data_IF_052877188897
#
_entry.id   IF_052877188897
#
_cell.length_a   1.000
_cell.length_b   1.000
_cell.length_c   1.000
_cell.angle_alpha   90.00
_cell.angle_beta   90.00
_cell.angle_gamma   90.00
#
_symmetry.space_group_name_H-M   'P 1'
#
loop_
_entity.id
_entity.type
_entity.pdbx_description
1 polymer ?
#
# COMPACT_ATOMS: atom_id res chain seq x y z
N UNK A 1 -20.32 -25.27 -2.39
CA UNK A 1 -20.20 -23.61 -3.15
C UNK A 1 -21.42 -24.25 -3.96
N UNK A 2 -22.31 -22.61 -4.51
CA UNK A 2 -23.31 -22.12 -5.22
C UNK A 2 -22.78 -21.41 -5.95
N UNK A 3 -23.13 -21.66 -7.81
CA UNK A 3 -22.25 -20.52 -8.29
C UNK A 3 -23.48 -20.00 -9.33
N UNK A 4 -23.62 -19.21 -10.15
CA UNK A 4 -24.75 -19.34 -11.77
C UNK A 4 -24.73 -20.40 -12.61
N UNK A 5 -23.42 -21.10 -12.63
CA UNK A 5 -22.82 -22.46 -13.21
C UNK A 5 -23.45 -24.01 -12.82
N UNK A 6 -23.33 -23.39 -10.95
CA UNK A 6 -24.05 -25.06 -10.99
C UNK A 6 -23.36 -24.76 -9.29
N UNK A 7 -23.91 -25.96 -9.11
CA UNK A 7 -23.48 -26.48 -7.52
C UNK A 7 -21.75 -27.20 -7.06
N UNK A 8 -21.00 -27.00 -6.87
CA UNK A 8 -19.69 -27.27 -6.54
C UNK A 8 -19.31 -28.20 -5.26
N UNK A 9 -18.99 -29.38 -5.12
CA UNK A 9 -18.58 -29.63 -3.84
C UNK A 9 -17.07 -29.68 -3.72
N UNK A 10 -16.55 -29.91 -2.34
CA UNK A 10 -14.98 -29.77 -1.90
C UNK A 10 -14.92 -29.92 -0.98
N UNK A 11 -13.92 -30.28 -0.46
CA UNK A 11 -13.41 -30.36 1.12
C UNK A 11 -12.63 -29.23 1.43
N UNK A 12 -12.44 -28.22 1.10
CA UNK A 12 -12.15 -27.18 1.20
C UNK A 12 -12.48 -25.93 -0.37
N UNK A 13 -12.99 -24.55 0.11
CA UNK A 13 -13.07 -23.33 -0.47
C UNK A 13 -12.19 -22.22 0.30
N UNK A 14 -11.66 -22.02 -0.69
CA UNK A 14 -10.67 -20.94 -0.77
C UNK A 14 -11.18 -19.69 -0.84
N UNK A 15 -11.56 -18.42 -0.43
CA UNK A 15 -12.40 -17.07 -0.56
C UNK A 15 -11.01 -16.16 -1.06
N UNK A 16 -10.58 -15.69 -2.20
CA UNK A 16 -9.85 -15.19 -2.46
C UNK A 16 -10.55 -13.92 -3.68
N UNK A 17 -11.61 -13.18 -3.52
CA UNK A 17 -12.52 -12.39 -4.12
C UNK A 17 -12.22 -11.47 -3.34
N UNK A 18 -11.24 -11.18 -2.41
CA UNK A 18 -10.62 -9.95 -2.01
C UNK A 18 -11.72 -9.14 -1.25
N UNK A 19 -12.05 -7.62 -0.85
CA UNK A 19 -12.37 -6.89 -0.37
C UNK A 19 -13.92 -6.51 -0.70
N UNK A 20 -13.75 -6.95 -1.95
CA UNK A 20 -15.28 -6.89 -2.45
C UNK A 20 -15.83 -8.36 -2.66
N UNK A 21 -15.63 -9.45 -2.17
CA UNK A 21 -15.97 -11.18 -2.82
C UNK A 21 -17.25 -11.05 -1.93
N UNK A 22 -17.56 -10.08 -1.22
CA UNK A 22 -19.09 -10.17 -0.41
C UNK A 22 -19.42 -11.57 0.66
N UNK A 23 -18.15 -11.93 1.15
CA UNK A 23 -17.83 -13.53 1.83
C UNK A 23 -19.50 -13.07 3.20
N UNK A 24 -19.16 -11.89 3.97
CA UNK A 24 -20.05 -11.42 5.00
C UNK A 24 -20.84 -11.79 4.59
N UNK A 25 -21.72 -11.68 3.62
CA UNK A 25 -22.71 -11.67 3.04
C UNK A 25 -23.00 -13.07 2.62
N UNK A 26 -22.54 -14.28 2.38
CA UNK A 26 -22.55 -15.46 1.87
C UNK A 26 -22.28 -16.12 3.45
N UNK A 27 -21.89 -15.99 3.86
CA UNK A 27 -21.45 -16.69 5.43
C UNK A 27 -23.18 -16.26 6.50
N UNK A 28 -23.63 -14.71 6.32
CA UNK A 28 -24.71 -14.78 7.06
C UNK A 28 -26.02 -15.01 6.46
N UNK A 29 -26.16 -15.34 5.22
CA UNK A 29 -27.05 -16.15 4.27
C UNK A 29 -27.24 -17.89 4.37
N UNK A 30 -26.18 -18.40 5.36
CA UNK A 30 -25.92 -19.42 5.81
C UNK A 30 -26.12 -19.76 7.37
N UNK A 31 -26.44 -18.77 8.06
CA UNK A 31 -26.62 -18.46 9.30
C UNK A 31 -25.07 -18.51 10.36
N UNK A 32 -24.39 -18.45 9.56
CA UNK A 32 -22.80 -18.21 10.20
C UNK A 32 -22.60 -17.10 10.89
N UNK A 33 -22.04 -16.50 11.54
CA UNK A 33 -21.34 -15.66 12.39
C UNK A 33 -20.79 -14.77 11.85
N UNK A 34 -20.59 -13.25 11.32
CA UNK A 34 -19.78 -12.35 10.89
C UNK A 34 -18.21 -12.77 11.22
N UNK A 35 -17.62 -12.33 10.43
CA UNK A 35 -16.22 -12.39 10.19
C UNK A 35 -15.75 -11.28 11.45
N UNK A 36 -14.47 -11.55 12.01
CA UNK A 36 -14.00 -10.36 12.51
C UNK A 36 -13.42 -9.52 11.68
N UNK A 37 -13.33 -7.85 11.52
CA UNK A 37 -12.93 -6.93 10.63
C UNK A 37 -12.31 -5.63 11.48
N UNK A 38 -11.12 -5.89 11.30
CA UNK A 38 -10.63 -4.77 11.61
C UNK A 38 -10.24 -3.80 10.43
N UNK A 39 -10.44 -2.21 10.40
CA UNK A 39 -10.25 -1.83 9.54
C UNK A 39 -9.77 0.04 9.09
N UNK A 40 -8.67 0.13 8.40
CA UNK A 40 -8.20 1.62 9.01
C UNK A 40 -8.16 2.32 7.73
N UNK A 41 -8.63 3.57 7.53
CA UNK A 41 -8.69 4.53 6.57
C UNK A 41 -7.87 5.20 6.30
N UNK A 42 -7.69 5.41 5.60
CA UNK A 42 -6.19 5.91 4.76
C UNK A 42 -5.92 7.47 4.27
N UNK A 43 -7.33 7.86 4.22
CA UNK A 43 -7.24 9.32 3.81
C UNK A 43 -6.90 9.76 2.85
N UNK A 44 -6.65 8.45 1.58
CA UNK A 44 -5.29 8.63 0.38
C UNK A 44 -6.37 8.45 -0.70
N UNK A 45 -6.21 9.39 -1.90
CA UNK A 45 -6.56 9.39 -3.14
C UNK A 45 -5.72 9.31 -4.54
N UNK A 46 -6.11 8.65 -5.04
CA UNK A 46 -5.02 8.67 -6.27
C UNK A 46 -5.30 8.84 -7.81
N UNK A 47 -4.91 9.52 -8.48
CA UNK A 47 -5.23 9.62 -9.48
C UNK A 47 -3.64 9.03 -10.81
N UNK A 48 -4.29 8.34 -11.69
CA UNK A 48 -3.59 7.62 -12.21
C UNK A 48 -3.54 7.69 -13.91
N UNK A 49 -2.51 7.72 -14.26
CA UNK A 49 -2.66 7.96 -16.06
C UNK A 49 -1.26 7.23 -16.97
N UNK A 50 -1.49 6.11 -17.52
CA UNK A 50 -0.63 5.73 -18.01
C UNK A 50 -0.28 5.74 -19.52
N UNK A 51 1.06 5.25 -19.60
CA UNK A 51 2.16 6.15 -20.56
C UNK A 51 2.62 4.91 -21.35
N UNK A 52 3.44 5.14 -22.78
CA UNK A 52 4.35 4.68 -23.41
C UNK A 52 5.44 5.25 -23.62
N UNK A 53 6.57 4.77 -23.69
CA UNK A 53 7.63 5.78 -23.99
C UNK A 53 8.05 5.31 -25.12
N UNK A 54 8.56 6.61 -26.47
CA UNK A 54 9.12 6.61 -27.32
C UNK A 54 9.55 5.22 -28.17
N UNK A 55 9.31 4.97 -29.43
CA UNK A 55 10.02 3.97 -29.80
C UNK A 55 11.52 3.71 -30.08
N UNK A 56 12.91 2.82 -29.31
CA UNK A 56 13.94 3.24 -29.56
C UNK A 56 14.62 3.56 -27.98
N UNK A 57 13.22 4.05 -27.24
CA UNK A 57 13.55 3.72 -25.71
C UNK A 57 12.74 2.61 -24.66
N UNK A 58 13.75 1.38 -24.42
CA UNK A 58 12.98 0.82 -23.32
C UNK A 58 13.23 1.20 -22.54
N UNK A 59 14.27 1.35 -21.13
CA UNK A 59 13.85 2.07 -20.10
C UNK A 59 13.97 3.73 -19.80
N UNK A 60 12.74 3.99 -18.85
CA UNK A 60 13.24 5.71 -18.43
C UNK A 60 14.03 6.30 -17.44
N UNK A 61 14.45 7.42 -17.06
CA UNK A 61 15.60 7.66 -15.88
C UNK A 61 15.20 7.04 -14.67
N UNK A 62 16.59 6.29 -13.82
CA UNK A 62 16.35 5.59 -12.73
C UNK A 62 16.58 6.95 -11.66
N UNK A 63 17.01 8.66 -12.03
CA UNK A 63 16.86 9.50 -11.10
C UNK A 63 16.04 10.81 -11.42
N UNK A 64 15.37 11.45 -11.08
CA UNK A 64 15.18 11.15 -9.74
C UNK A 64 14.65 10.10 -9.08
N UNK A 65 14.33 10.08 -7.49
CA UNK A 65 13.91 8.56 -7.25
C UNK A 65 12.16 8.22 -8.12
N UNK A 66 11.60 7.40 -7.95
CA UNK A 66 10.39 7.24 -8.35
C UNK A 66 9.00 7.95 -7.59
N UNK A 67 9.48 7.91 -6.26
CA UNK A 67 8.45 8.31 -5.16
C UNK A 67 8.96 9.34 -4.49
N UNK A 68 8.20 10.68 -4.76
CA UNK A 68 8.30 11.97 -3.66
C UNK A 68 6.99 12.31 -3.27
N UNK A 69 7.47 13.58 -2.43
CA UNK A 69 5.59 13.86 -1.75
C UNK A 69 6.48 15.05 -0.78
N UNK A 70 5.52 15.96 -0.83
CA UNK A 70 5.60 17.09 -0.46
C UNK A 70 4.91 17.59 0.78
N UNK A 71 4.08 18.44 1.71
CA UNK A 71 3.24 18.55 2.69
C UNK A 71 1.97 18.29 2.53
N UNK A 72 1.52 18.16 1.20
CA UNK A 72 -0.06 17.66 0.90
C UNK A 72 -0.55 16.70 -0.18
N UNK A 73 0.91 16.81 -1.01
CA UNK A 73 0.82 16.02 -2.10
C UNK A 73 2.01 15.28 -2.28
N UNK A 74 1.85 14.10 -3.33
CA UNK A 74 3.05 13.30 -3.49
C UNK A 74 2.85 12.91 -5.08
N UNK A 75 3.59 12.56 -5.77
CA UNK A 75 4.18 11.98 -7.31
C UNK A 75 4.55 10.25 -7.28
N UNK A 76 4.32 9.40 -7.82
CA UNK A 76 5.02 8.19 -7.46
C UNK A 76 5.38 8.02 -9.77
N UNK A 77 6.08 7.81 -10.03
CA UNK A 77 6.15 6.53 -11.55
C UNK A 77 6.62 5.52 -11.34
N UNK A 78 5.90 4.52 -11.83
CA UNK A 78 5.92 2.92 -11.85
C UNK A 78 6.23 2.63 -13.00
N UNK A 79 7.44 2.41 -13.27
CA UNK A 79 7.42 1.65 -14.93
C UNK A 79 7.00 0.18 -14.90
N UNK A 80 6.58 -0.46 -16.28
CA UNK A 80 5.54 -1.80 -15.73
C UNK A 80 6.65 -1.90 -17.63
N UNK A 81 6.02 -3.64 -18.21
CA UNK A 81 6.66 -4.45 -19.50
C UNK A 81 6.43 -2.98 -20.70
N UNK A 82 6.67 -3.87 -21.72
CA UNK A 82 6.47 -3.10 -22.71
C UNK A 82 6.53 -1.33 -23.00
N UNK A 83 7.58 -1.06 -22.31
CA UNK A 83 7.90 0.13 -22.25
C UNK A 83 6.51 1.01 -22.18
N UNK A 84 5.59 0.69 -21.17
CA UNK A 84 4.86 1.33 -20.37
C UNK A 84 5.00 1.87 -18.90
N UNK A 85 4.47 2.92 -18.82
CA UNK A 85 5.02 3.28 -17.35
C UNK A 85 3.68 4.28 -16.71
N UNK A 86 3.51 3.79 -15.77
CA UNK A 86 2.51 5.24 -14.79
C UNK A 86 3.10 6.15 -13.92
N UNK A 87 2.05 7.37 -14.05
CA UNK A 87 2.17 8.47 -13.03
C UNK A 87 0.95 8.42 -12.17
N UNK A 88 1.33 8.54 -11.57
CA UNK A 88 0.45 8.87 -10.02
C UNK A 88 0.91 9.53 -9.25
N UNK A 89 -0.47 10.23 -9.19
CA UNK A 89 -0.29 11.53 -8.37
C UNK A 89 -1.50 11.50 -6.81
N UNK A 90 -1.02 11.81 -5.83
CA UNK A 90 -1.54 11.26 -4.55
C UNK A 90 -1.76 12.51 -3.56
N UNK A 91 -3.15 12.67 -3.22
CA UNK A 91 -3.86 13.56 -2.53
C UNK A 91 -4.34 13.29 -0.91
N UNK A 92 -4.86 13.80 -0.28
CA UNK A 92 -5.88 13.85 1.11
C UNK A 92 -7.69 13.57 0.73
N UNK A 93 -7.98 12.60 0.81
CA UNK A 93 -9.63 12.72 0.09
C UNK A 93 -10.78 13.87 0.69
N UNK A 94 -9.94 14.86 1.17
CA UNK A 94 -10.46 16.09 1.81
C UNK A 94 -10.11 17.43 1.72
N UNK A 95 -8.93 16.49 0.20
CA UNK A 95 -8.47 18.21 -0.67
C UNK A 95 -9.17 18.39 -1.71
N UNK A 96 -9.39 19.71 -1.71
CA UNK A 96 -10.65 20.29 -2.88
C UNK A 96 -10.26 20.52 -3.92
N UNK A 97 -9.27 20.35 -4.50
CA UNK A 97 -8.09 20.57 -5.79
C UNK A 97 -8.66 19.29 -6.52
N UNK A 98 -8.76 18.35 -5.36
CA UNK A 98 -8.93 16.99 -6.02
C UNK A 98 -9.34 16.48 -7.43
N UNK A 99 -10.84 17.11 -7.47
CA UNK A 99 -11.36 17.03 -8.79
C UNK A 99 -10.88 16.93 -9.75
N UNK A 100 -9.97 18.54 -9.82
CA UNK A 100 -9.32 18.99 -10.82
C UNK A 100 -7.96 18.03 -11.46
N UNK A 101 -7.90 17.19 -10.94
CA UNK A 101 -6.71 16.18 -11.01
C UNK A 101 -7.49 15.28 -11.97
N UNK A 102 -8.41 15.01 -11.88
CA UNK A 102 -9.66 13.98 -13.56
C UNK A 102 -9.01 14.48 -14.70
N UNK A 103 -8.85 15.75 -15.14
CA UNK A 103 -8.58 16.58 -16.08
C UNK A 103 -6.80 15.97 -16.75
N UNK A 104 -6.99 15.58 -17.85
CA UNK A 104 -5.75 15.32 -18.55
C UNK A 104 -4.40 16.46 -18.32
N UNK A 105 -5.03 17.65 -18.38
CA UNK A 105 -3.98 18.57 -18.95
C UNK A 105 -3.78 19.57 -17.39
N UNK A 106 -4.71 19.35 -16.49
CA UNK A 106 -4.28 19.18 -15.10
C UNK A 106 -3.03 18.65 -14.19
N UNK A 107 -3.66 17.42 -14.67
CA UNK A 107 -3.11 16.31 -14.01
C UNK A 107 -1.67 16.07 -14.44
N UNK A 108 -1.34 16.50 -15.91
CA UNK A 108 0.01 16.49 -16.34
C UNK A 108 0.96 17.52 -15.55
N UNK A 109 0.21 19.15 -15.60
CA UNK A 109 0.73 20.24 -15.14
C UNK A 109 1.13 19.75 -13.96
N UNK A 110 0.08 19.65 -12.54
CA UNK A 110 0.49 19.14 -11.67
C UNK A 110 1.84 18.12 -11.41
N UNK A 111 1.77 16.86 -12.18
CA UNK A 111 2.79 15.93 -12.18
C UNK A 111 4.34 16.54 -12.43
N UNK A 112 4.26 17.27 -13.39
CA UNK A 112 5.57 18.08 -13.84
C UNK A 112 6.25 19.06 -12.13
N UNK A 113 5.33 19.38 -11.80
CA UNK A 113 5.89 20.11 -10.42
C UNK A 113 6.56 18.95 -9.36
N UNK A 114 6.38 17.96 -9.87
CA UNK A 114 7.46 16.70 -8.85
C UNK A 114 8.67 16.58 -9.79
N UNK A 115 9.48 16.40 -9.40
CA UNK A 115 10.27 16.03 -10.31
C UNK A 115 10.78 14.33 -11.15
N UNK A 116 10.58 13.60 -10.41
CA UNK A 116 9.92 12.33 -10.85
C UNK A 116 8.81 12.32 -12.16
N UNK A 117 7.59 12.93 -11.62
CA UNK A 117 6.92 13.75 -12.61
C UNK A 117 7.22 14.29 -14.25
N UNK A 118 8.05 15.22 -13.93
CA UNK A 118 8.98 16.18 -14.85
C UNK A 118 9.98 15.39 -15.46
N UNK A 119 10.85 14.41 -15.22
CA UNK A 119 11.72 13.55 -15.62
C UNK A 119 10.74 12.75 -16.20
N UNK A 120 10.01 11.99 -15.95
CA UNK A 120 9.08 11.11 -16.93
C UNK A 120 8.07 12.01 -18.19
N UNK A 121 7.66 12.84 -17.81
CA UNK A 121 6.70 13.23 -18.53
C UNK A 121 7.73 14.10 -19.84
N UNK A 122 8.93 14.00 -19.70
CA UNK A 122 9.71 15.05 -20.65
C UNK A 122 10.05 14.13 -21.78
N UNK A 123 10.01 12.65 -21.42
CA UNK A 123 10.39 11.80 -22.35
C UNK A 123 9.75 11.83 -23.92
N UNK A 124 8.81 12.50 -23.79
CA UNK A 124 7.40 12.49 -25.26
C UNK A 124 7.17 11.20 -25.15
N UNK A 125 6.53 10.57 -23.89
CA UNK A 125 5.98 9.28 -23.49
C UNK A 125 4.31 9.58 -24.80
N UNK A 126 3.48 8.50 -24.85
CA UNK A 126 2.32 8.61 -25.61
C UNK A 126 1.47 8.31 -24.29
N UNK A 127 0.19 8.96 -24.01
CA UNK A 127 -0.83 8.56 -22.80
C UNK A 127 -1.78 7.43 -23.61
N UNK A 128 -1.49 6.27 -23.17
CA UNK A 128 -2.51 5.07 -23.37
C UNK A 128 -3.93 5.36 -22.57
N UNK A 129 -4.23 6.01 -21.83
CA UNK A 129 -5.43 6.17 -20.86
C UNK A 129 -5.94 7.55 -20.72
N UNK A 130 -7.10 7.68 -20.03
CA UNK A 130 -7.43 9.18 -19.30
C UNK A 130 -6.70 8.78 -17.76
N UNK A 131 -7.76 10.15 -16.94
CA UNK A 131 -6.70 10.01 -16.00
C UNK A 131 -7.98 8.97 -14.64
N UNK A 132 -7.52 7.88 -14.16
CA UNK A 132 -8.07 6.72 -13.37
C UNK A 132 -7.84 7.04 -12.24
N UNK A 133 -9.10 7.41 -11.72
CA UNK A 133 -9.17 7.91 -10.11
C UNK A 133 -9.67 6.90 -9.12
N UNK A 134 -8.66 6.54 -8.17
CA UNK A 134 -9.46 5.58 -6.86
C UNK A 134 -9.25 6.21 -5.43
N UNK A 135 -9.94 5.77 -4.55
CA UNK A 135 -9.88 6.37 -3.25
C UNK A 135 -11.26 5.34 -2.42
N UNK A 136 -10.44 5.91 -1.21
CA UNK A 136 -11.20 4.73 0.17
C UNK A 136 -10.23 3.41 -0.26
N UNK A 137 -9.39 3.49 -0.33
CA UNK A 137 -7.91 2.08 -0.43
C UNK A 137 -8.05 1.96 0.87
N UNK A 138 -8.95 1.54 2.13
CA UNK A 138 -8.60 1.38 3.72
C UNK A 138 -7.82 -0.01 3.63
N UNK A 139 -7.29 0.10 4.67
CA UNK A 139 -6.46 -1.20 5.45
C UNK A 139 -7.82 -2.33 5.86
N UNK A 140 -7.48 -2.86 5.30
CA UNK A 140 -8.61 -4.22 6.01
C UNK A 140 -7.75 -5.72 6.61
N UNK A 141 -8.12 -6.02 7.66
CA UNK A 141 -7.79 -7.55 7.96
C UNK A 141 -9.15 -7.53 8.00
N UNK A 142 -9.09 -9.24 8.06
CA UNK A 142 -10.79 -10.00 7.83
C UNK A 142 -10.44 -11.79 8.36
N UNK A 143 -10.72 -12.28 9.42
CA UNK A 143 -10.06 -13.57 10.39
C UNK A 143 -11.62 -14.24 10.19
N UNK A 144 -11.28 -15.34 9.66
CA UNK A 144 -12.59 -16.16 9.73
C UNK A 144 -12.58 -17.28 11.66
N UNK A 145 -11.93 -16.76 12.52
CA UNK A 145 -11.62 -17.00 13.47
C UNK A 145 -12.11 -16.31 14.73
N UNK A 146 -12.48 -16.52 15.85
CA UNK A 146 -13.19 -15.85 17.06
C UNK A 146 -12.32 -16.26 17.88
N UNK A 147 -12.92 -15.72 19.26
CA UNK A 147 -13.04 -16.00 20.56
C UNK A 147 -13.50 -17.39 20.69
N UNK A 148 -14.35 -17.44 19.60
CA UNK A 148 -15.77 -18.80 20.23
C UNK A 148 -15.29 -19.83 19.40
N UNK A 149 -13.66 -19.49 18.36
CA UNK A 149 -13.38 -20.62 17.20
C UNK A 149 -13.89 -20.19 15.66
N UNK A 150 -13.66 -21.17 15.23
CA UNK A 150 -13.69 -20.95 13.53
C UNK A 150 -15.13 -20.09 13.06
N UNK A 151 -15.38 -19.42 12.76
CA UNK A 151 -16.85 -19.10 12.07
C UNK A 151 -17.54 -20.08 10.85
N UNK A 152 -16.45 -20.87 10.61
CA UNK A 152 -17.18 -21.84 9.27
C UNK A 152 -15.88 -22.92 9.23
N UNK A 153 -15.86 -24.12 9.04
CA UNK A 153 -14.85 -24.99 8.60
C UNK A 153 -14.91 -25.27 7.62
N UNK A 154 -14.08 -25.31 6.67
CA UNK A 154 -13.89 -26.14 5.17
C UNK A 154 -13.86 -24.86 4.14
N UNK A 155 -13.50 -23.63 4.86
CA UNK A 155 -13.38 -22.06 4.04
C UNK A 155 -12.11 -21.59 4.77
N UNK A 156 -11.53 -21.05 4.11
CA UNK A 156 -9.91 -20.60 4.35
C UNK A 156 -10.39 -19.02 3.32
N UNK A 157 -9.76 -18.03 3.86
CA UNK A 157 -9.27 -16.68 2.90
C UNK A 157 -7.98 -16.91 2.17
N UNK A 158 -7.83 -15.94 1.49
CA UNK A 158 -6.76 -15.55 1.01
C UNK A 158 -6.08 -14.70 0.68
N UNK A 159 -5.50 -13.88 0.05
CA UNK A 159 -4.77 -12.76 -0.09
C UNK A 159 -5.65 -11.38 0.22
N UNK A 160 -6.34 -10.85 -0.29
CA UNK A 160 -6.85 -8.98 0.14
C UNK A 160 -8.23 -9.56 0.69
N UNK A 161 -8.96 -10.97 0.54
CA UNK A 161 -9.56 -12.03 1.38
C UNK A 161 -9.11 -12.04 3.47
N UNK A 162 -7.93 -11.72 3.46
CA UNK A 162 -7.40 -11.36 4.55
C UNK A 162 -6.61 -10.42 4.83
N UNK A 163 -5.96 -9.46 4.28
CA UNK A 163 -5.29 -8.35 4.37
C UNK A 163 -5.66 -7.66 3.00
N UNK A 164 -6.35 -6.65 2.73
CA UNK A 164 -6.14 -5.91 1.90
C UNK A 164 -5.45 -4.60 2.71
N UNK A 165 -4.37 -4.10 2.09
CA UNK A 165 -3.47 -3.20 1.96
C UNK A 165 -3.62 -1.95 0.94
N UNK A 166 -3.49 -0.79 1.43
CA UNK A 166 -3.06 0.70 0.90
C UNK A 166 -1.87 0.02 -0.37
N UNK A 167 -1.82 0.87 -1.46
CA UNK A 167 -1.00 0.06 -2.13
C UNK A 167 1.03 1.34 -1.69
N UNK A 168 0.43 1.90 -0.78
CA UNK A 168 1.50 2.60 -0.83
C UNK A 168 3.11 1.98 -0.59
N UNK A 169 2.93 0.89 -0.05
CA UNK A 169 4.18 0.07 0.38
C UNK A 169 4.14 -1.05 -0.97
N UNK A 170 3.50 -1.37 -1.69
CA UNK A 170 3.63 -2.29 -2.60
C UNK A 170 3.59 -3.61 -2.27
N UNK A 171 3.33 -3.89 -1.20
CA UNK A 171 3.12 -5.59 -0.94
C UNK A 171 2.01 -6.47 -1.11
N UNK A 172 0.78 -5.92 -1.11
CA UNK A 172 -0.09 -6.37 -1.16
C UNK A 172 -0.12 -7.94 -2.09
N UNK A 173 0.71 -7.90 -3.17
CA UNK A 173 0.58 -8.89 -3.92
C UNK A 173 1.62 -10.51 -3.19
N UNK A 174 2.81 -9.79 -2.67
CA UNK A 174 3.54 -10.96 -2.16
C UNK A 174 2.88 -11.28 -1.01
N UNK A 175 2.14 -10.44 -0.04
CA UNK A 175 1.36 -11.16 0.59
C UNK A 175 0.19 -12.13 0.47
N UNK A 176 -0.52 -11.93 -0.44
CA UNK A 176 -1.21 -12.88 -1.29
C UNK A 176 -0.78 -13.99 -2.00
N UNK A 177 0.40 -13.85 -2.11
CA UNK A 177 1.02 -15.41 -2.70
C UNK A 177 1.67 -15.93 -1.58
N UNK A 178 1.91 -15.05 -0.64
CA UNK A 178 2.61 -16.22 1.09
C UNK A 178 0.94 -16.93 1.26
N UNK A 179 -0.26 -16.26 1.46
CA UNK A 179 -1.27 -16.77 1.74
C UNK A 179 -1.87 -17.96 1.17
N UNK A 180 -1.71 -18.20 -0.41
CA UNK A 180 -1.90 -18.82 -1.37
C UNK A 180 -0.66 -20.12 -1.47
N UNK A 181 0.18 -19.77 -1.26
CA UNK A 181 1.07 -20.82 -0.65
C UNK A 181 1.33 -21.48 0.41
N UNK A 182 1.05 -21.11 1.65
CA UNK A 182 0.26 -21.53 2.48
C UNK A 182 -0.73 -22.81 2.30
N UNK A 183 -1.87 -22.01 2.11
CA UNK A 183 -2.85 -22.97 1.26
C UNK A 183 -2.54 -24.18 0.60
N UNK A 184 -1.89 -24.26 -0.19
CA UNK A 184 -1.40 -25.22 -1.33
C UNK A 184 -0.28 -25.96 -0.56
N UNK A 185 0.33 -25.82 0.68
CA UNK A 185 1.01 -26.75 1.27
C UNK A 185 0.78 -27.17 2.44
N UNK A 186 -0.89 -26.79 2.83
CA UNK A 186 -1.54 -27.75 4.03
C UNK A 186 -2.48 -27.72 3.54
N UNK A 187 -3.39 -27.66 2.11
CA UNK A 187 -4.56 -28.35 1.86
C UNK A 187 -5.14 -30.03 1.65
N UNK A 188 -3.84 -30.45 2.25
CA UNK A 188 -4.00 -32.40 2.30
C UNK A 188 -4.12 -32.34 3.71
N UNK A 189 -4.16 -31.47 5.23
CA UNK A 189 -3.98 -32.04 6.12
C UNK A 189 -5.31 -31.42 7.24
N UNK A 190 -6.32 -32.65 6.79
CA UNK A 190 -7.85 -32.04 7.14
C UNK A 190 -8.41 -31.13 7.13
N UNK A 191 -8.75 -30.39 5.75
CA UNK A 191 -8.84 -29.07 5.45
C UNK A 191 -10.32 -28.50 5.88
N UNK A 192 -11.01 -29.62 5.74
CA UNK A 192 -12.59 -29.17 6.59
C UNK A 192 -13.11 -29.07 8.46
N UNK A 193 -11.64 -29.38 8.78
CA UNK A 193 -11.50 -29.26 10.38
C UNK A 193 -11.58 -27.95 11.12
N UNK A 194 -11.59 -28.23 12.17
CA UNK A 194 -11.71 -26.80 13.05
C UNK A 194 -10.56 -26.50 13.30
N UNK A 195 -9.43 -27.33 13.48
CA UNK A 195 -7.82 -27.38 13.92
C UNK A 195 -7.81 -26.69 12.43
N UNK A 196 -7.23 -26.95 10.99
CA UNK A 196 -7.11 -26.49 10.29
C UNK A 196 -7.59 -25.05 10.04
N UNK A 197 -8.64 -24.55 10.26
CA UNK A 197 -8.98 -23.08 9.90
C UNK A 197 -8.31 -22.33 11.31
N UNK A 198 -8.15 -22.85 12.18
CA UNK A 198 -7.49 -22.07 13.27
C UNK A 198 -5.84 -22.01 13.80
N UNK A 199 -5.33 -23.38 12.87
CA UNK A 199 -3.65 -23.15 12.23
C UNK A 199 -3.74 -22.41 11.28
N UNK A 200 -4.39 -22.41 10.03
CA UNK A 200 -4.18 -21.34 8.91
C UNK A 200 -4.67 -19.68 9.75
N UNK A 201 -5.57 -19.42 10.48
CA UNK A 201 -5.58 -17.82 11.28
C UNK A 201 -4.18 -18.13 11.54
N UNK A 202 -3.97 -18.68 13.06
CA UNK A 202 -2.45 -18.58 13.57
C UNK A 202 -1.34 -17.88 12.90
N UNK A 203 -1.45 -18.97 11.70
CA UNK A 203 0.05 -18.87 11.06
C UNK A 203 -0.48 -17.11 10.24
N UNK A 204 -1.97 -16.73 9.45
CA UNK A 204 -1.67 -15.95 8.87
C UNK A 204 -1.33 -14.23 10.17
N UNK A 205 -1.96 -14.53 11.48
CA UNK A 205 -1.69 -13.63 12.06
C UNK A 205 0.29 -13.32 12.61
N UNK A 206 0.77 -14.31 12.47
CA UNK A 206 2.18 -14.62 13.35
C UNK A 206 2.92 -13.83 11.52
N UNK A 207 2.32 -14.13 10.54
CA UNK A 207 3.13 -14.04 9.06
C UNK A 207 2.84 -13.05 8.75
N UNK A 208 1.30 -12.53 8.35
CA UNK A 208 0.94 -11.40 7.47
C UNK A 208 0.90 -9.89 8.25
N UNK A 209 0.04 -10.88 9.50
CA UNK A 209 -0.43 -9.20 10.50
C UNK A 209 0.47 -8.20 10.85
N UNK A 210 2.09 -8.70 11.07
CA UNK A 210 2.99 -7.36 11.47
C UNK A 210 2.87 -6.56 10.33
N UNK A 211 2.81 -7.15 9.24
CA UNK A 211 3.27 -6.54 7.41
C UNK A 211 1.67 -5.38 7.67
N UNK A 212 0.56 -5.49 7.84
CA UNK A 212 -0.90 -5.14 7.63
C UNK A 212 -0.08 -4.35 8.87
N UNK A 213 -0.25 -4.20 10.61
CA UNK A 213 0.11 -2.87 10.97
C UNK A 213 1.09 -2.02 10.75
N UNK A 214 2.01 -2.71 10.11
CA UNK A 214 2.99 -1.64 9.61
C UNK A 214 2.37 -0.83 8.63
N UNK A 215 2.04 -0.75 7.58
CA UNK A 215 0.69 -0.24 6.36
C UNK A 215 0.33 0.92 7.27
N UNK A 216 -0.71 0.10 8.10
CA UNK A 216 -1.36 0.74 9.12
C UNK A 216 -1.29 2.09 9.58
N UNK A 217 0.72 1.95 10.42
CA UNK A 217 1.09 2.82 11.03
C UNK A 217 1.52 3.84 10.23
N UNK A 218 2.22 3.65 8.89
CA UNK A 218 2.64 4.14 7.72
C UNK A 218 2.01 5.28 7.05
N UNK A 219 0.74 4.41 6.70
CA UNK A 219 -0.48 5.40 6.15
C UNK A 219 -1.30 6.31 6.76
N UNK A 220 -1.56 6.09 8.00
CA UNK A 220 -1.93 7.15 9.10
C UNK A 220 -0.74 8.42 8.94
N UNK A 221 0.36 8.15 8.98
CA UNK A 221 1.55 8.64 9.27
C UNK A 221 1.24 9.70 7.91
N UNK A 222 0.73 9.33 6.74
CA UNK A 222 1.07 10.13 5.71
C UNK A 222 -0.41 10.78 5.28
N UNK A 223 -1.92 10.38 5.88
CA UNK A 223 -3.02 10.90 5.98
C UNK A 223 -2.69 11.89 6.92
N UNK A 224 -2.48 12.01 8.37
CA UNK A 224 -1.81 12.98 9.19
C UNK A 224 -1.27 14.28 8.58
N UNK A 225 -0.52 14.14 8.11
CA UNK A 225 0.09 14.88 7.33
C UNK A 225 -0.28 15.40 5.96
N UNK A 226 -0.88 15.05 5.37
CA UNK A 226 -1.56 15.26 3.85
C UNK A 226 -2.90 16.09 4.42
N UNK A 227 -3.41 15.87 5.77
CA UNK A 227 -4.99 16.62 6.55
C UNK A 227 -4.35 18.00 6.85
N UNK A 228 -3.29 17.24 7.68
CA UNK A 228 -3.11 18.73 8.83
C UNK A 228 -2.41 19.83 8.39
N UNK A 229 -2.36 19.43 6.84
CA UNK A 229 -1.08 20.67 6.12
C UNK A 229 0.57 21.16 6.80
N UNK A 230 0.68 20.90 8.00
CA UNK A 230 2.02 21.08 8.72
C UNK A 230 2.68 20.24 8.45
N UNK A 231 3.75 20.94 8.65
CA UNK A 231 5.08 19.93 9.02
C UNK A 231 5.14 18.63 9.85
N UNK A 232 5.66 17.26 9.51
CA UNK A 232 5.85 16.05 9.91
C UNK A 232 5.86 16.46 11.55
N UNK A 233 5.43 16.09 12.47
CA UNK A 233 6.01 15.66 13.75
C UNK A 233 5.21 14.88 14.46
N UNK A 234 5.53 14.45 15.64
CA UNK A 234 5.63 12.80 16.56
C UNK A 234 6.06 12.14 15.55
N UNK A 235 4.99 10.84 15.36
CA UNK A 235 5.92 9.91 15.07
C UNK A 235 5.95 9.69 12.74
N UNK A 236 5.40 10.80 12.38
CA UNK A 236 5.23 10.88 11.22
C UNK A 236 7.42 11.48 11.22
N UNK A 237 7.22 12.43 11.76
CA UNK A 237 8.70 12.36 12.34
C UNK A 237 9.87 11.92 12.32
N UNK A 238 9.33 10.95 12.80
CA UNK A 238 10.36 9.83 13.22
C UNK A 238 10.75 8.76 11.72
N UNK A 239 9.14 8.80 11.61
CA UNK A 239 9.21 7.45 10.18
C UNK A 239 9.69 8.14 9.13
N UNK A 240 10.05 9.82 8.90
CA UNK A 240 10.79 10.55 7.71
C UNK A 240 12.25 9.99 8.12
N UNK A 241 12.58 10.73 9.27
CA UNK A 241 13.76 10.54 9.91
C UNK A 241 14.56 9.33 9.51
N UNK A 242 14.01 7.46 10.18
CA UNK A 242 14.46 6.74 9.40
C UNK A 242 14.53 6.66 7.94
N UNK A 243 14.17 7.39 6.92
CA UNK A 243 13.65 6.85 5.53
C UNK A 243 15.02 8.11 5.23
N UNK A 244 14.94 9.35 5.63
CA UNK A 244 15.72 10.19 5.52
C UNK A 244 17.76 9.99 5.62
N UNK A 245 17.61 9.34 6.98
CA UNK A 245 18.65 8.65 7.52
C UNK A 245 19.44 7.19 6.05
N UNK A 246 18.05 6.57 6.16
CA UNK A 246 18.85 5.19 5.41
C UNK A 246 19.09 5.98 3.74
N UNK A 247 18.82 6.99 3.38
CA UNK A 247 19.88 7.91 2.10
C UNK A 247 21.32 7.82 2.66
N UNK A 248 21.51 8.31 3.66
CA UNK A 248 23.29 8.70 3.87
C UNK A 248 23.95 7.46 4.45
N UNK A 249 22.81 6.38 4.90
CA UNK A 249 23.37 5.57 5.97
C UNK A 249 23.38 3.99 5.68
N UNK A 250 24.26 3.28 4.92
CA UNK A 250 24.08 2.04 4.43
C UNK A 250 23.17 0.82 5.32
N UNK A 251 23.47 0.94 6.35
CA UNK A 251 23.41 -0.34 7.77
C UNK A 251 21.80 0.08 7.78
N UNK A 252 20.72 1.48 7.81
CA UNK A 252 19.36 2.15 8.05
C UNK A 252 19.10 0.99 6.49
N UNK A 253 19.68 1.96 5.45
CA UNK A 253 19.07 1.24 4.34
C UNK A 253 18.93 -0.08 3.85
N UNK A 254 20.23 -0.73 4.66
CA UNK A 254 19.85 -2.67 4.67
C UNK A 254 18.17 -2.88 5.47
N UNK A 255 18.38 -1.70 6.62
CA UNK A 255 17.07 -2.31 7.16
C UNK A 255 16.08 -2.22 6.63
N UNK A 256 15.63 -1.03 6.14
CA UNK A 256 14.70 -0.75 5.14
C UNK A 256 14.23 -1.00 3.86
N UNK A 257 15.76 -1.80 3.51
CA UNK A 257 15.25 -2.78 1.90
C UNK A 257 14.59 -4.16 2.85
N UNK A 258 14.87 -4.77 3.78
CA UNK A 258 14.80 -5.94 4.34
C UNK A 258 13.10 -5.86 4.30
N UNK A 259 12.61 -4.79 5.23
CA UNK A 259 11.16 -4.67 5.37
C UNK A 259 10.57 -4.22 3.73
N UNK A 260 11.32 -3.50 3.22
CA UNK A 260 10.14 -3.13 1.69
C UNK A 260 10.37 -4.56 1.26
N UNK A 261 11.17 -5.60 1.39
CA UNK A 261 10.84 -7.11 0.58
C UNK A 261 11.10 -8.32 1.21
N UNK A 262 10.43 -8.15 2.36
CA UNK A 262 9.42 -8.81 3.39
C UNK A 262 10.70 -9.77 2.94
N UNK A 263 11.73 -9.33 3.89
CA UNK A 263 12.94 -10.34 4.26
C UNK A 263 12.51 -10.35 5.76
N UNK A 264 12.48 -9.15 6.66
CA UNK A 264 12.44 -9.53 7.81
C UNK A 264 11.52 -8.24 8.50
N UNK A 265 10.38 -8.53 9.34
CA UNK A 265 9.20 -7.65 9.96
C UNK A 265 9.81 -6.53 10.41
N UNK A 266 8.73 -5.85 9.95
CA UNK A 266 9.29 -4.27 10.77
C UNK A 266 9.56 -3.88 12.13
N UNK A 267 8.96 -4.84 12.67
CA UNK A 267 9.02 -5.19 14.44
C UNK A 267 10.58 -5.17 14.99
N UNK A 268 11.30 -6.18 13.86
CA UNK A 268 12.69 -6.39 14.29
C UNK A 268 13.35 -5.79 13.62
N UNK A 269 13.36 -5.27 12.22
CA UNK A 269 14.89 -4.51 11.37
C UNK A 269 14.45 -3.33 11.91
N UNK A 270 13.80 -2.64 12.54
CA UNK A 270 13.55 -1.02 13.27
C UNK A 270 13.59 -0.83 14.49
N UNK A 271 13.45 -2.25 15.06
CA UNK A 271 13.62 -1.92 16.48
C UNK A 271 15.09 -2.96 16.95
N UNK A 272 15.83 -2.72 16.44
CA UNK A 272 17.43 -3.71 16.31
C UNK A 272 17.73 -2.28 17.07
N UNK A 273 18.87 -2.20 18.12
CA UNK A 273 19.42 -1.27 19.10
C UNK A 273 20.17 -0.85 18.26
N UNK A 274 21.43 -1.47 17.33
CA UNK A 274 22.16 -0.30 16.29
C UNK A 274 21.25 0.68 15.48
N UNK A 275 20.13 0.10 14.83
CA UNK A 275 19.42 0.59 13.91
C UNK A 275 19.09 1.73 14.33
N UNK A 276 18.30 1.96 15.63
CA UNK A 276 17.71 2.99 16.22
C UNK A 276 19.04 3.74 16.87
N UNK A 277 20.23 3.57 17.23
CA UNK A 277 21.37 4.08 17.76
C UNK A 277 21.89 4.64 16.48
N UNK A 278 21.81 4.20 15.21
CA UNK A 278 22.11 4.95 13.97
C UNK A 278 20.89 6.47 13.88
N UNK A 279 20.08 6.40 13.10
CA UNK A 279 18.84 7.26 13.55
C UNK A 279 19.03 8.39 14.67
N UNK A 280 19.29 7.68 15.61
CA UNK A 280 19.30 8.74 17.03
C UNK A 280 20.17 9.69 16.67
N UNK A 281 21.71 8.83 16.55
CA UNK A 281 23.07 9.74 16.25
C UNK A 281 22.61 10.93 15.20
N UNK A 282 22.33 10.29 14.04
CA UNK A 282 22.02 10.96 12.81
C UNK A 282 20.72 12.25 12.75
N UNK A 283 19.97 12.12 13.68
CA UNK A 283 18.84 13.19 14.24
C UNK A 283 19.75 14.00 15.32
N UNK A 284 20.68 13.36 16.17
CA UNK A 284 21.62 14.67 16.72
C UNK A 284 22.57 15.38 16.23
N UNK A 285 22.61 14.74 14.92
CA UNK A 285 23.65 16.18 14.62
C UNK A 285 22.73 16.73 13.47
N UNK A 286 21.55 16.78 13.68
CA UNK A 286 20.59 17.83 12.82
C UNK A 286 19.68 18.16 13.89
N UNK A 287 19.75 18.95 15.26
CA UNK A 287 19.19 19.86 15.62
C UNK A 287 17.72 20.04 14.76
N UNK A 288 17.77 20.97 13.98
CA UNK A 288 16.59 21.68 13.07
C UNK A 288 16.53 20.52 11.35
N UNK A 289 16.55 19.15 11.98
CA UNK A 289 15.76 18.52 10.91
C UNK A 289 14.36 18.76 10.43
N UNK A 290 13.92 19.10 9.53
CA UNK A 290 12.94 18.88 9.06
C UNK A 290 13.04 18.10 7.72
N UNK A 291 11.82 17.21 7.53
CA UNK A 291 11.74 15.99 6.33
C UNK A 291 11.59 16.97 4.88
N UNK A 292 12.25 15.95 4.22
CA UNK A 292 12.31 17.19 2.98
C UNK A 292 11.30 16.42 2.58
N UNK A 293 10.75 17.98 1.73
CA UNK A 293 9.51 17.76 1.21
C UNK A 293 9.83 18.22 -0.13
N UNK A 294 8.99 17.70 -1.23
CA UNK A 294 9.68 17.63 -2.48
C UNK A 294 8.34 17.78 -3.47
N UNK A 295 7.89 19.19 -4.42
CA UNK A 295 6.90 19.19 -4.82
C UNK A 295 6.77 20.48 -4.66
N UNK A 296 5.37 20.94 -5.32
CA UNK A 296 5.29 22.21 -5.14
C UNK A 296 4.08 22.71 -3.94
N UNK A 297 4.77 24.33 -3.45
CA UNK A 297 3.91 24.79 -2.49
C UNK A 297 1.95 25.03 -2.40
N UNK A 298 1.70 25.00 -1.60
CA UNK A 298 0.16 25.59 -2.05
C UNK A 298 -0.40 26.22 -2.92
N UNK A 299 0.34 27.24 -2.65
CA UNK A 299 0.10 28.26 -3.72
C UNK A 299 0.07 27.95 -4.93
N UNK A 300 1.58 27.26 -4.91
CA UNK A 300 1.67 27.17 -6.50
C UNK A 300 1.19 25.61 -7.08
N UNK A 301 0.48 24.77 -6.01
CA UNK A 301 -0.47 23.84 -6.70
C UNK A 301 -2.08 24.03 -7.09
N UNK A 302 -2.42 25.47 -5.83
CA UNK A 302 -3.71 25.58 -6.26
C UNK A 302 -3.82 26.10 -8.18
N UNK A 303 -2.65 27.02 -8.38
CA UNK A 303 -2.61 27.91 -9.55
C UNK A 303 -2.47 26.60 -10.40
N UNK A 304 -1.12 25.46 -10.13
CA UNK A 304 -1.64 24.34 -11.32
C UNK A 304 -2.82 23.64 -11.73
N UNK A 305 -3.63 23.39 -10.47
CA UNK A 305 -4.63 22.81 -10.83
C UNK A 305 -5.97 23.68 -10.45
N UNK A 306 -5.63 24.92 -10.71
CA UNK A 306 -6.81 26.09 -11.25
C UNK A 306 -6.93 25.40 -13.09
N UNK A 307 -8.44 25.30 -13.66
CA UNK A 307 -8.49 25.04 -14.97
C UNK A 307 -8.87 26.46 -15.39
#
# INVERSE_FOLDING_TARGET
MTTEAGNYAGDLVVDAGGRRGGIERRLAAVGCRPPVVERHRTGLAYFCRWYRLPEGMDEGPRRPWAVTGGAFAGCAVFPADNRVFAVTLFVHTTDTTRSALRDPVLFERAARAFPPGAAWLALGAEPLSGVLATASLDNRWSALVDEQGPVVTGLVPAGDSITHTNPTLGQGTSLALWAAHRVARTAHQDPGSARFAVDHHAWAVRTLKPWFDFQVVADAAIGERFATRAGRTGSARDVAALFDCALEDPEVMRARAKVRHLVEPPERAYADPEIRARVARWLAARPDYAPNEVGPDREEWEKLTAG
#
